data_IF_181473415364
#
_entry.id   IF_181473415364
#
_cell.length_a   1.000
_cell.length_b   1.000
_cell.length_c   1.000
_cell.angle_alpha   90.00
_cell.angle_beta   90.00
_cell.angle_gamma   90.00
#
_symmetry.space_group_name_H-M   'P 1'
#
loop_
_entity.id
_entity.type
_entity.pdbx_description
1 polymer ?
#
# COMPACT_ATOMS: atom_id res chain seq x y z
N UNK A 1 7.94 26.00 -9.48
CA UNK A 1 7.09 25.89 -10.32
C UNK A 1 6.95 24.01 -10.28
N UNK A 2 8.26 23.17 -9.74
CA UNK A 2 7.82 21.92 -9.77
C UNK A 2 6.63 21.85 -8.86
N UNK A 3 6.95 21.98 -7.65
CA UNK A 3 5.88 20.60 -6.70
C UNK A 3 4.42 20.84 -7.00
N UNK A 4 4.29 21.92 -7.51
CA UNK A 4 2.86 22.30 -7.96
C UNK A 4 2.03 21.62 -9.38
N UNK A 5 2.99 21.06 -10.40
CA UNK A 5 3.07 20.27 -11.06
C UNK A 5 2.89 18.99 -10.75
N UNK A 6 3.77 18.19 -9.79
CA UNK A 6 4.07 17.16 -9.12
C UNK A 6 2.75 16.45 -8.72
N UNK A 7 2.44 17.34 -8.01
CA UNK A 7 1.04 17.30 -7.25
C UNK A 7 -0.23 16.90 -8.22
N UNK A 8 -0.20 18.03 -9.45
CA UNK A 8 -1.69 17.99 -10.21
C UNK A 8 -0.99 16.53 -11.08
N UNK A 9 0.04 16.29 -11.60
CA UNK A 9 0.10 14.55 -11.87
C UNK A 9 -0.27 13.49 -11.16
N UNK A 10 -0.30 13.94 -9.35
CA UNK A 10 -0.26 12.88 -9.00
C UNK A 10 -1.86 12.55 -8.73
N UNK A 11 -2.42 13.52 -8.41
CA UNK A 11 -4.05 13.78 -8.70
C UNK A 11 -4.38 13.70 -9.84
N UNK A 12 -4.15 13.78 -10.89
CA UNK A 12 -4.44 12.71 -12.40
C UNK A 12 -4.35 11.20 -12.03
N UNK A 13 -3.22 10.74 -12.32
CA UNK A 13 -2.93 9.42 -11.92
C UNK A 13 -3.59 8.39 -10.91
N UNK A 14 -3.73 9.32 -9.63
CA UNK A 14 -4.97 8.15 -8.63
C UNK A 14 -6.02 8.30 -9.68
N UNK A 15 -6.80 9.69 -9.88
CA UNK A 15 -8.02 9.46 -10.34
C UNK A 15 -8.01 8.28 -11.96
N UNK A 16 -7.10 8.55 -12.65
CA UNK A 16 -7.21 7.81 -13.54
C UNK A 16 -7.22 6.30 -13.26
N UNK A 17 -6.19 5.67 -12.18
CA UNK A 17 -5.84 4.38 -11.58
C UNK A 17 -7.22 3.72 -11.16
N UNK A 18 -7.99 4.83 -10.53
CA UNK A 18 -9.17 4.63 -9.52
C UNK A 18 -10.67 4.87 -9.98
N UNK A 19 -10.24 4.93 -11.81
CA UNK A 19 -11.63 5.07 -12.24
C UNK A 19 -12.74 3.73 -12.47
N UNK A 20 -11.61 2.93 -12.69
CA UNK A 20 -12.60 1.66 -12.67
C UNK A 20 -12.25 0.88 -11.04
N UNK A 21 -13.45 1.02 -10.20
CA UNK A 21 -13.16 0.64 -9.22
C UNK A 21 -12.93 -1.06 -9.12
N UNK A 22 -13.46 -2.01 -10.51
CA UNK A 22 -13.45 -3.37 -10.54
C UNK A 22 -12.08 -3.94 -10.88
N UNK A 23 -10.78 -2.83 -11.05
CA UNK A 23 -9.76 -3.29 -11.80
C UNK A 23 -8.80 -2.37 -10.84
N UNK A 24 -9.34 -2.58 -9.58
CA UNK A 24 -8.01 -2.06 -9.00
C UNK A 24 -7.69 -2.69 -7.27
N UNK A 25 -6.79 -3.26 -7.32
CA UNK A 25 -6.32 -4.27 -6.30
C UNK A 25 -5.55 -3.70 -5.18
N UNK A 26 -5.64 -3.77 -4.27
CA UNK A 26 -4.37 -3.79 -2.73
C UNK A 26 -3.96 -4.30 -2.33
N UNK A 27 -2.35 -5.00 -1.73
CA UNK A 27 -1.80 -5.97 -2.07
C UNK A 27 -0.62 -5.28 -0.53
N UNK A 28 -0.72 -6.52 0.27
CA UNK A 28 0.39 -6.69 1.49
C UNK A 28 0.91 -8.13 1.52
N UNK A 29 1.87 -8.14 2.06
CA UNK A 29 2.33 -9.20 2.54
C UNK A 29 3.40 -9.60 3.94
N UNK A 30 3.56 -10.72 4.64
CA UNK A 30 4.14 -10.94 5.51
C UNK A 30 5.19 -12.08 4.92
N UNK A 31 6.08 -12.10 6.05
CA UNK A 31 7.29 -12.69 5.75
C UNK A 31 7.83 -13.23 7.38
N UNK A 32 8.68 -14.23 7.58
CA UNK A 32 9.42 -14.73 8.68
C UNK A 32 10.67 -13.63 8.52
N UNK A 33 11.51 -14.02 9.44
CA UNK A 33 13.14 -13.78 9.83
C UNK A 33 14.04 -15.01 9.83
N UNK A 34 13.34 -15.95 9.89
CA UNK A 34 13.82 -17.41 9.95
C UNK A 34 14.48 -17.24 8.97
N UNK A 35 15.75 -17.12 8.87
CA UNK A 35 16.86 -17.33 7.80
C UNK A 35 17.27 -18.96 8.04
N UNK A 36 15.90 -19.74 8.15
CA UNK A 36 16.02 -20.91 8.72
C UNK A 36 17.25 -21.54 8.16
N UNK A 37 18.65 -22.12 9.58
CA UNK A 37 19.51 -23.21 9.66
C UNK A 37 19.24 -24.30 8.95
N UNK A 38 18.08 -24.88 8.35
CA UNK A 38 17.67 -25.94 7.28
C UNK A 38 18.66 -26.63 6.88
N UNK A 39 18.90 -27.57 6.69
CA UNK A 39 19.79 -28.70 5.86
C UNK A 39 19.85 -28.12 4.54
N UNK A 40 19.19 -27.56 4.04
CA UNK A 40 19.15 -26.43 2.57
C UNK A 40 19.37 -25.33 2.48
N UNK A 41 19.81 -24.62 3.45
CA UNK A 41 20.71 -23.04 3.13
C UNK A 41 19.97 -22.37 2.96
N UNK A 42 18.33 -22.04 3.23
CA UNK A 42 17.89 -20.96 3.03
C UNK A 42 18.13 -19.90 3.44
N UNK A 43 18.88 -19.14 2.71
CA UNK A 43 19.13 -17.45 3.10
C UNK A 43 18.32 -16.09 3.08
N UNK A 44 16.32 -16.67 2.37
CA UNK A 44 15.65 -15.72 2.06
C UNK A 44 14.36 -16.12 2.79
N UNK A 45 13.57 -14.62 3.26
CA UNK A 45 12.96 -14.76 4.22
C UNK A 45 11.65 -15.73 3.33
N UNK A 46 10.27 -17.06 4.41
CA UNK A 46 9.63 -17.48 4.30
C UNK A 46 8.65 -16.31 3.97
N UNK A 47 7.55 -16.60 2.97
CA UNK A 47 6.27 -15.93 2.53
C UNK A 47 5.46 -16.48 3.47
N UNK A 48 5.02 -16.07 4.33
CA UNK A 48 3.86 -16.29 5.75
C UNK A 48 2.56 -15.88 5.17
N UNK A 49 2.25 -14.88 4.43
CA UNK A 49 0.54 -14.49 3.79
C UNK A 49 0.79 -13.62 3.00
N UNK A 50 -0.06 -13.43 2.53
CA UNK A 50 -0.25 -12.42 1.52
C UNK A 50 -2.06 -11.65 1.69
N UNK A 51 -2.05 -11.02 1.58
CA UNK A 51 -3.51 -10.67 1.65
C UNK A 51 -3.83 -9.80 0.13
N UNK A 52 -4.84 -9.80 -0.64
CA UNK A 52 -5.89 -9.16 -1.30
C UNK A 52 -7.07 -8.19 -1.17
N UNK A 53 -7.40 -7.68 -1.44
CA UNK A 53 -8.75 -6.68 -1.89
C UNK A 53 -9.06 -5.74 -2.71
N UNK A 54 -10.34 -5.81 -3.60
CA UNK A 54 -10.37 -4.62 -4.45
C UNK A 54 -11.18 -3.67 -3.63
N UNK A 55 -10.84 -2.45 -4.23
CA UNK A 55 -11.79 -1.29 -4.09
C UNK A 55 -13.28 -1.37 -3.97
N UNK A 56 -13.61 -2.43 -5.63
CA UNK A 56 -15.03 -2.17 -5.36
C UNK A 56 -15.31 -3.34 -4.05
N UNK A 57 -15.22 -3.46 -3.14
CA UNK A 57 -15.65 -4.70 -2.10
C UNK A 57 -15.46 -5.86 -2.59
N UNK A 58 -15.83 -6.18 -3.82
CA UNK A 58 -15.86 -7.67 -4.41
C UNK A 58 -14.75 -8.90 -4.06
N UNK A 59 -13.86 -8.32 -4.13
CA UNK A 59 -12.62 -9.29 -3.66
C UNK A 59 -12.02 -9.35 -2.45
N UNK A 60 -11.72 -10.18 -1.68
CA UNK A 60 -11.26 -10.46 -0.37
C UNK A 60 -10.56 -11.50 -0.30
N UNK A 61 -9.56 -11.46 -0.92
CA UNK A 61 -8.80 -12.87 -0.46
C UNK A 61 -7.53 -13.12 0.40
N UNK A 62 -7.13 -14.28 0.82
CA UNK A 62 -5.48 -14.11 2.12
C UNK A 62 -4.98 -15.72 1.70
N UNK A 63 -4.13 -15.64 1.55
CA UNK A 63 -3.42 -16.73 1.06
C UNK A 63 -1.96 -17.03 2.20
N UNK A 64 -2.40 -17.40 2.85
CA UNK A 64 -1.48 -17.75 4.67
C UNK A 64 -1.04 -19.26 4.95
N UNK A 65 -0.04 -19.19 5.61
CA UNK A 65 0.49 -20.66 5.61
C UNK A 65 -0.15 -21.44 6.46
N UNK A 66 -1.12 -21.09 7.74
CA UNK A 66 -2.07 -21.07 8.58
C UNK A 66 -3.14 -21.96 8.11
N UNK A 67 -3.79 -21.24 7.02
CA UNK A 67 -5.23 -21.35 6.28
C UNK A 67 -4.76 -23.02 5.41
N UNK A 68 -3.95 -22.79 4.79
CA UNK A 68 -3.54 -24.15 4.03
C UNK A 68 -3.15 -25.11 5.16
N UNK A 69 -2.26 -25.01 6.22
CA UNK A 69 -2.07 -26.21 7.33
C UNK A 69 -3.57 -26.76 7.16
N UNK A 70 -4.73 -25.43 7.65
CA UNK A 70 -6.15 -26.15 8.53
C UNK A 70 -6.57 -26.54 6.91
N UNK A 71 -6.62 -26.42 5.98
CA UNK A 71 -7.10 -27.59 4.54
C UNK A 71 -6.49 -28.73 4.62
N UNK A 72 -5.06 -28.55 5.12
CA UNK A 72 -4.72 -30.17 5.00
C UNK A 72 -4.39 -30.88 5.85
N UNK A 73 -5.17 -30.42 7.40
CA UNK A 73 -5.41 -31.22 8.57
C UNK A 73 -3.91 -31.06 8.93
N UNK A 74 -3.18 -30.07 9.01
CA UNK A 74 -1.71 -30.05 9.39
C UNK A 74 -1.99 -29.48 11.27
N UNK A 75 -2.07 -30.51 12.12
CA UNK A 75 -1.84 -29.55 13.68
C UNK A 75 -0.86 -27.77 14.10
N UNK A 76 -1.62 -27.45 14.03
CA UNK A 76 -0.33 -26.26 14.55
C UNK A 76 0.73 -26.54 14.99
N UNK A 77 0.77 -27.15 15.85
CA UNK A 77 2.59 -27.94 16.37
C UNK A 77 3.23 -28.02 15.06
N UNK A 78 2.78 -28.86 13.98
CA UNK A 78 3.51 -29.33 13.07
C UNK A 78 3.53 -28.79 11.87
N UNK A 79 3.39 -27.38 11.44
CA UNK A 79 2.77 -26.32 10.59
C UNK A 79 4.41 -26.10 10.35
N UNK A 80 5.29 -26.20 11.35
CA UNK A 80 6.99 -25.74 11.20
C UNK A 80 7.43 -26.93 10.32
N UNK A 81 7.20 -27.77 10.07
CA UNK A 81 7.82 -29.09 9.63
C UNK A 81 7.38 -29.39 7.95
N UNK A 82 6.32 -28.48 7.90
CA UNK A 82 5.72 -28.29 6.09
C UNK A 82 5.80 -27.15 5.92
N UNK A 83 6.90 -25.97 6.43
CA UNK A 83 6.84 -24.69 5.70
C UNK A 83 6.97 -24.30 4.40
N UNK A 84 7.82 -25.24 3.92
CA UNK A 84 8.34 -25.05 2.42
C UNK A 84 7.05 -25.26 1.78
N UNK A 85 6.28 -26.75 2.02
CA UNK A 85 5.51 -26.98 1.36
C UNK A 85 4.05 -26.68 1.37
N UNK A 86 3.82 -25.74 2.66
CA UNK A 86 2.57 -25.00 2.61
C UNK A 86 2.49 -22.92 2.13
N UNK A 87 3.70 -22.77 1.79
CA UNK A 87 4.80 -21.54 1.18
C UNK A 87 4.41 -21.69 0.16
N UNK A 88 4.37 -23.25 -0.71
CA UNK A 88 4.84 -23.57 -2.62
C UNK A 88 3.38 -23.73 -2.28
N UNK A 89 2.40 -23.62 -1.60
CA UNK A 89 1.02 -23.87 -1.82
C UNK A 89 0.39 -22.10 -1.84
N UNK A 90 0.88 -21.62 -1.03
CA UNK A 90 0.31 -20.08 -1.31
C UNK A 90 0.65 -19.42 -2.41
N UNK A 91 1.96 -19.24 -2.48
CA UNK A 91 2.99 -19.13 -3.80
C UNK A 91 2.03 -19.26 -5.23
N UNK A 92 1.83 -20.84 -5.03
CA UNK A 92 0.89 -21.58 -6.54
C UNK A 92 -0.46 -20.38 -6.28
N UNK A 93 -1.70 -20.32 -5.77
CA UNK A 93 -2.83 -19.80 -5.52
C UNK A 93 -2.58 -18.18 -5.92
N UNK A 94 -1.52 -17.63 -5.05
CA UNK A 94 -1.57 -16.44 -5.23
C UNK A 94 -0.75 -16.28 -7.05
N UNK A 95 0.00 -16.93 -7.37
CA UNK A 95 0.43 -16.83 -8.91
C UNK A 95 -0.64 -17.21 -10.00
N UNK A 96 -1.60 -18.08 -9.32
CA UNK A 96 -3.20 -18.18 -10.46
C UNK A 96 -4.22 -17.06 -10.03
N UNK A 97 -4.00 -16.35 -8.30
CA UNK A 97 -4.50 -15.10 -8.63
C UNK A 97 -4.10 -14.26 -9.99
N UNK A 98 -2.61 -13.96 -10.00
CA UNK A 98 -2.19 -12.37 -10.80
C UNK A 98 -2.75 -13.25 -11.94
N UNK A 99 -2.25 -14.35 -12.46
CA UNK A 99 -2.65 -14.54 -13.88
C UNK A 99 -4.36 -13.89 -14.12
N UNK A 100 -5.10 -14.11 -13.52
CA UNK A 100 -6.58 -13.61 -13.52
C UNK A 100 -6.83 -12.23 -13.46
N UNK A 101 -5.80 -11.69 -13.02
CA UNK A 101 -5.79 -9.99 -12.55
C UNK A 101 -4.58 -9.49 -13.24
N UNK A 102 -4.21 -9.86 -13.99
CA UNK A 102 -2.66 -9.13 -14.98
C UNK A 102 -2.63 -7.72 -15.07
N UNK A 103 -4.02 -7.36 -15.66
CA UNK A 103 -4.70 -6.38 -15.91
C UNK A 103 -5.12 -4.98 -14.92
N UNK A 104 -5.20 -5.48 -13.90
CA UNK A 104 -5.69 -5.09 -12.78
C UNK A 104 -4.53 -3.99 -11.91
N UNK A 105 -4.65 -3.11 -11.73
CA UNK A 105 -3.78 -1.79 -10.86
C UNK A 105 -3.80 -2.68 -10.08
N UNK A 106 -2.47 -2.60 -9.07
CA UNK A 106 -1.75 -3.10 -7.73
C UNK A 106 -1.25 -2.31 -7.26
N UNK A 107 -2.10 -1.58 -5.73
CA UNK A 107 -1.77 -0.91 -4.98
C UNK A 107 -0.84 -1.29 -4.06
N UNK A 108 -0.04 -0.64 -3.39
CA UNK A 108 0.53 -1.67 -2.72
C UNK A 108 1.46 0.16 -1.15
N UNK A 109 2.12 -0.54 -0.37
CA UNK A 109 2.68 0.51 0.32
C UNK A 109 4.07 -0.35 0.49
N UNK A 110 5.41 0.45 -0.44
CA UNK A 110 6.75 0.34 -0.25
C UNK A 110 7.38 -0.90 -0.47
N UNK A 111 5.94 -2.18 -0.92
CA UNK A 111 6.92 -3.49 -1.93
C UNK A 111 7.50 -3.38 -3.42
N UNK A 112 8.89 -2.36 -2.81
CA UNK A 112 9.54 -1.99 -4.15
C UNK A 112 10.45 -2.71 -4.75
N UNK A 113 11.23 -3.70 -3.89
CA UNK A 113 12.32 -4.27 -3.66
C UNK A 113 12.96 -5.33 -3.60
N UNK A 114 14.23 -6.24 -3.59
CA UNK A 114 14.41 -7.65 -3.49
C UNK A 114 14.14 -8.02 -2.32
N UNK A 115 14.10 -6.86 -1.34
CA UNK A 115 14.39 -7.74 -0.03
C UNK A 115 12.81 -7.19 0.89
N UNK A 116 12.24 -6.76 0.37
CA UNK A 116 10.43 -6.72 0.75
C UNK A 116 9.62 -5.88 -0.97
N UNK A 117 8.93 -6.96 -1.25
CA UNK A 117 8.00 -6.35 -2.81
C UNK A 117 7.73 -7.45 -3.45
N UNK A 118 7.49 -7.23 -4.48
CA UNK A 118 6.80 -7.99 -5.97
C UNK A 118 8.38 -9.38 -6.29
N UNK A 119 9.45 -8.15 -6.13
CA UNK A 119 10.86 -8.76 -6.40
C UNK A 119 11.10 -10.14 -5.72
N UNK A 120 11.18 -9.76 -4.12
CA UNK A 120 10.66 -10.65 -3.10
C UNK A 120 10.10 -11.93 -3.11
N UNK A 121 8.69 -11.71 -3.50
CA UNK A 121 7.55 -12.90 -3.70
C UNK A 121 8.61 -13.63 -5.00
N UNK A 122 8.82 -12.73 -6.28
CA UNK A 122 9.17 -13.72 -7.66
C UNK A 122 10.18 -14.60 -7.19
N UNK A 123 11.40 -14.53 -6.26
CA UNK A 123 13.14 -14.50 -5.87
C UNK A 123 12.05 -16.06 -4.83
N UNK A 124 11.57 -15.62 -4.42
CA UNK A 124 10.41 -16.85 -3.43
C UNK A 124 10.11 -17.82 -3.96
N UNK A 125 9.30 -17.50 -5.77
CA UNK A 125 8.65 -18.44 -6.34
C UNK A 125 9.66 -19.33 -7.40
N UNK A 126 10.55 -18.32 -7.52
CA UNK A 126 11.84 -19.45 -8.35
C UNK A 126 12.79 -19.88 -7.21
N UNK A 127 13.09 -19.94 -6.37
CA UNK A 127 13.66 -20.50 -5.11
C UNK A 127 12.93 -21.86 -4.84
N UNK A 128 11.84 -21.96 -5.07
CA UNK A 128 10.49 -23.11 -4.42
C UNK A 128 10.59 -23.99 -5.19
N UNK A 129 9.95 -23.38 -6.49
CA UNK A 129 10.13 -24.13 -7.95
C UNK A 129 10.74 -24.37 -8.79
N UNK A 130 11.84 -23.60 -8.53
CA UNK A 130 13.43 -24.19 -9.23
C UNK A 130 13.53 -23.41 -10.29
N UNK A 131 12.29 -22.65 -10.93
CA UNK A 131 12.36 -21.86 -12.34
C UNK A 131 10.85 -20.75 -12.01
N UNK A 132 11.03 -20.16 -13.31
CA UNK A 132 10.00 -18.88 -13.13
C UNK A 132 9.02 -19.44 -14.88
N UNK A 133 8.99 -20.41 -15.43
CA UNK A 133 8.36 -21.00 -16.60
C UNK A 133 6.73 -20.68 -16.36
N UNK A 134 5.44 -20.67 -15.11
CA UNK A 134 4.90 -20.86 -14.53
C UNK A 134 4.50 -19.45 -14.00
N UNK A 135 5.50 -18.83 -13.87
CA UNK A 135 5.54 -17.45 -12.98
C UNK A 135 4.48 -16.18 -13.81
N UNK A 136 3.72 -15.85 -13.16
CA UNK A 136 3.35 -14.21 -13.84
C UNK A 136 3.44 -13.33 -13.12
N UNK A 137 4.51 -12.56 -13.62
CA UNK A 137 4.96 -11.06 -13.01
C UNK A 137 3.77 -10.09 -13.19
N UNK A 138 3.13 -8.86 -12.37
CA UNK A 138 2.51 -8.14 -12.74
C UNK A 138 3.44 -6.76 -13.23
N UNK A 139 3.17 -6.06 -14.27
CA UNK A 139 3.95 -5.23 -15.02
C UNK A 139 3.74 -3.95 -14.26
N UNK A 140 5.31 -3.55 -14.16
CA UNK A 140 5.59 -2.10 -13.59
C UNK A 140 4.71 -1.10 -13.76
N UNK A 141 4.01 -1.20 -14.37
CA UNK A 141 2.80 -0.24 -14.76
C UNK A 141 2.02 0.08 -13.91
N UNK A 142 1.34 -1.52 -13.62
CA UNK A 142 0.64 -1.72 -12.83
C UNK A 142 0.67 -1.90 -11.66
N UNK A 143 1.96 -1.70 -10.88
CA UNK A 143 2.04 -1.64 -9.52
C UNK A 143 2.07 0.09 -9.47
N UNK A 144 1.20 0.30 -8.01
CA UNK A 144 0.93 1.68 -7.88
C UNK A 144 1.69 1.96 -6.07
N UNK A 145 3.23 2.57 -5.87
CA UNK A 145 2.79 2.52 -4.54
C UNK A 145 1.87 3.67 -4.09
N UNK A 146 1.51 3.49 -3.06
CA UNK A 146 0.40 4.88 -2.38
C UNK A 146 1.55 5.44 -1.56
N UNK A 147 2.42 4.96 -0.81
CA UNK A 147 3.25 6.14 -0.24
C UNK A 147 3.74 6.94 -1.13
N UNK A 148 4.85 6.61 -2.27
CA UNK A 148 4.90 7.64 -3.30
C UNK A 148 4.00 8.40 -4.28
N UNK A 149 2.39 8.39 -4.18
CA UNK A 149 1.67 9.12 -4.49
C UNK A 149 1.73 9.93 -3.81
N UNK A 150 1.05 9.56 -2.47
CA UNK A 150 1.10 10.39 -1.38
C UNK A 150 2.00 11.42 -1.40
N UNK A 151 3.10 11.02 -1.24
CA UNK A 151 4.45 11.93 -1.27
C UNK A 151 4.29 13.33 -2.10
N UNK A 152 3.91 12.83 -3.62
CA UNK A 152 3.97 13.42 -4.93
C UNK A 152 2.68 14.59 -4.85
N UNK A 153 2.00 14.35 -3.64
CA UNK A 153 0.96 15.52 -3.04
C UNK A 153 1.42 16.08 -2.13
N UNK A 154 1.80 15.75 -0.91
CA UNK A 154 1.67 16.21 0.10
C UNK A 154 3.30 16.44 0.51
N UNK A 155 4.62 16.02 -0.13
CA UNK A 155 6.13 15.93 0.00
C UNK A 155 6.24 14.86 0.73
N UNK A 156 7.49 14.62 1.00
CA UNK A 156 8.22 13.25 1.43
C UNK A 156 8.01 13.23 3.00
N UNK A 157 7.56 14.22 3.77
CA UNK A 157 7.71 14.39 4.82
C UNK A 157 5.98 14.91 5.63
N UNK A 158 5.80 13.41 4.83
CA UNK A 158 3.78 14.10 4.91
C UNK A 158 3.17 13.50 6.42
N UNK A 159 4.23 12.60 7.05
CA UNK A 159 3.87 11.98 8.12
C UNK A 159 5.37 11.57 8.82
N UNK A 160 5.51 11.70 10.27
CA UNK A 160 6.95 10.97 11.03
C UNK A 160 6.64 10.05 11.71
N UNK A 161 7.74 9.72 12.04
CA UNK A 161 8.18 8.00 12.69
C UNK A 161 8.71 7.25 11.40
N UNK A 162 9.29 6.14 11.78
CA UNK A 162 10.01 5.32 11.11
C UNK A 162 8.75 4.56 10.48
N UNK A 163 7.85 3.78 11.09
CA UNK A 163 6.82 3.25 10.10
C UNK A 163 5.89 4.42 9.58
N UNK A 164 6.11 4.91 8.61
CA UNK A 164 5.26 6.14 7.96
C UNK A 164 4.29 5.06 7.78
N UNK A 165 3.44 3.56 7.52
CA UNK A 165 1.91 3.39 7.66
C UNK A 165 1.64 3.19 8.74
N UNK A 166 2.05 2.89 9.77
CA UNK A 166 1.79 2.94 10.89
C UNK A 166 1.18 4.51 11.48
N UNK A 167 2.05 5.42 11.26
CA UNK A 167 1.96 6.80 11.60
C UNK A 167 0.72 7.60 10.94
N UNK A 168 0.74 6.95 9.36
CA UNK A 168 -0.73 7.16 8.53
C UNK A 168 -1.80 6.72 8.98
N UNK A 169 -1.77 5.46 9.75
CA UNK A 169 -2.71 4.81 10.09
C UNK A 169 -3.26 5.40 11.16
N UNK A 170 -2.39 5.90 12.18
CA UNK A 170 -2.63 6.65 13.72
C UNK A 170 -3.35 8.03 13.40
N UNK A 171 -3.01 8.64 12.44
CA UNK A 171 -3.03 10.17 12.03
C UNK A 171 -5.04 10.07 11.09
N UNK A 172 -5.16 8.95 10.78
CA UNK A 172 -6.54 8.59 10.27
C UNK A 172 -7.61 7.96 10.86
N UNK A 173 -6.95 7.82 12.57
CA UNK A 173 -7.60 7.01 13.17
C UNK A 173 -8.22 7.73 14.92
N UNK A 174 -7.67 9.18 14.80
CA UNK A 174 -8.07 10.01 16.17
C UNK A 174 -6.79 9.51 17.00
N UNK A 175 -6.04 9.41 16.55
CA UNK A 175 -4.32 8.99 17.11
C UNK A 175 -4.54 7.67 18.29
N UNK A 176 -5.79 6.88 18.07
CA UNK A 176 -6.34 5.76 19.07
C UNK A 176 -5.19 4.38 18.11
N UNK A 177 -4.12 4.02 18.72
CA UNK A 177 -3.36 2.67 18.25
C UNK A 177 -4.20 1.64 18.26
N UNK A 178 -3.90 0.82 17.27
CA UNK A 178 -5.27 -0.20 17.03
C UNK A 178 -4.06 -1.28 17.50
N UNK A 179 -4.69 -2.49 17.99
CA UNK A 179 -3.60 -3.84 19.15
C UNK A 179 -3.47 -5.00 17.73
N UNK A 180 -4.10 -4.60 16.75
CA UNK A 180 -3.87 -5.87 15.43
C UNK A 180 -2.40 -5.13 14.33
N UNK A 181 -2.34 -3.92 14.60
CA UNK A 181 -1.35 -3.76 13.81
C UNK A 181 -0.09 -4.11 14.13
N UNK A 182 0.76 -4.69 13.77
CA UNK A 182 2.76 -5.31 13.76
C UNK A 182 3.39 -4.62 12.84
N UNK A 183 4.66 -4.44 13.38
CA UNK A 183 6.00 -4.38 12.75
C UNK A 183 6.21 -5.36 11.92
N UNK A 184 6.81 -5.61 11.02
CA UNK A 184 7.76 -6.38 9.73
C UNK A 184 8.52 -7.37 10.94
N UNK A 185 8.94 -6.74 11.93
CA UNK A 185 9.74 -7.63 12.83
C UNK A 185 8.52 -8.40 13.86
N UNK A 186 7.37 -7.70 14.32
CA UNK A 186 7.04 -8.35 15.20
C UNK A 186 5.70 -9.38 14.84
N UNK A 187 5.31 -8.96 13.31
CA UNK A 187 4.71 -10.08 12.76
C UNK A 187 5.86 -11.50 12.09
N UNK A 188 7.30 -11.91 12.16
CA UNK A 188 8.03 -12.33 12.21
C UNK A 188 7.70 -13.08 13.36
N UNK A 189 8.14 -12.19 14.47
CA UNK A 189 8.08 -12.72 15.83
C UNK A 189 6.90 -13.41 16.45
N UNK A 190 5.49 -13.11 16.28
CA UNK A 190 4.55 -13.59 16.29
C UNK A 190 4.14 -15.45 15.51
N UNK A 191 4.72 -14.89 14.00
CA UNK A 191 5.00 -16.22 13.30
C UNK A 191 5.74 -17.50 13.73
N UNK A 192 6.89 -17.19 14.38
CA UNK A 192 7.44 -17.83 15.09
C UNK A 192 7.27 -18.67 16.34
N UNK A 193 6.52 -17.75 17.11
CA UNK A 193 5.70 -18.15 18.21
C UNK A 193 4.49 -19.00 17.87
N UNK A 194 3.95 -19.42 16.66
CA UNK A 194 2.82 -19.71 16.23
C UNK A 194 1.50 -18.88 16.25
N UNK A 195 1.76 -17.79 16.66
CA UNK A 195 0.59 -16.60 16.91
C UNK A 195 0.28 -16.37 15.27
N UNK A 196 0.11 -17.50 14.43
CA UNK A 196 -0.52 -17.07 12.90
C UNK A 196 -1.66 -16.50 12.36
N UNK A 197 -2.90 -16.36 13.66
CA UNK A 197 -3.51 -15.55 13.39
C UNK A 197 -3.75 -13.64 13.49
N UNK A 198 -2.57 -13.72 14.81
CA UNK A 198 -2.27 -12.65 14.74
C UNK A 198 -1.43 -11.65 13.09
N UNK A 199 -0.69 -12.25 12.76
CA UNK A 199 0.39 -11.92 11.40
C UNK A 199 -0.90 -11.74 10.61
N UNK A 200 -1.53 -12.98 10.33
CA UNK A 200 -2.94 -12.56 9.48
C UNK A 200 -3.53 -10.93 9.17
N UNK A 201 -3.98 -10.98 10.94
CA UNK A 201 -5.26 -9.64 11.11
C UNK A 201 -4.38 -8.53 10.99
N UNK A 202 -3.01 -8.51 11.24
CA UNK A 202 -2.06 -7.69 10.78
C UNK A 202 -2.08 -6.94 9.74
N UNK A 203 -1.60 -7.72 8.26
CA UNK A 203 -1.93 -7.66 7.02
C UNK A 203 -3.17 -7.38 6.61
N UNK A 204 -3.97 -7.96 7.00
CA UNK A 204 -5.24 -7.73 6.71
C UNK A 204 -5.41 -5.96 7.10
N UNK A 205 -5.46 -5.77 8.11
CA UNK A 205 -5.68 -4.47 8.77
C UNK A 205 -4.89 -3.68 7.73
N UNK A 206 -3.65 -3.41 7.26
CA UNK A 206 -2.61 -2.79 6.31
C UNK A 206 -3.49 -2.84 4.98
N UNK A 207 -3.85 -3.84 4.61
CA UNK A 207 -4.73 -3.83 3.33
C UNK A 207 -5.71 -3.22 3.39
N UNK A 208 -6.38 -3.47 4.11
CA UNK A 208 -7.53 -1.86 4.42
C UNK A 208 -7.42 -1.25 4.73
N UNK A 209 -6.62 -0.49 5.42
CA UNK A 209 -5.99 0.84 5.64
C UNK A 209 -5.12 1.53 4.70
N UNK A 210 -4.60 0.62 3.51
CA UNK A 210 -4.40 0.78 2.13
C UNK A 210 -5.19 1.39 1.22
N UNK A 211 -6.43 0.74 1.47
CA UNK A 211 -7.81 0.73 0.65
C UNK A 211 -8.48 2.11 1.09
N UNK A 212 -8.61 1.88 2.76
CA UNK A 212 -8.87 3.27 3.07
C UNK A 212 -8.76 4.26 2.78
N UNK A 213 -6.94 4.82 2.69
CA UNK A 213 -6.36 5.73 2.56
C UNK A 213 -6.50 6.28 1.30
N UNK A 214 -6.49 5.04 0.20
CA UNK A 214 -6.34 5.11 -1.59
C UNK A 214 -7.81 6.12 -1.46
N UNK A 215 -9.31 5.58 -0.97
CA UNK A 215 -10.40 6.14 -0.83
C UNK A 215 -10.10 7.70 -0.61
N UNK A 216 -9.82 7.84 0.29
CA UNK A 216 -9.76 8.85 1.69
C UNK A 216 -8.70 10.73 0.46
N UNK A 217 -7.79 9.49 0.31
CA UNK A 217 -6.74 10.28 -0.69
C UNK A 217 -7.73 10.92 -2.40
N UNK A 218 -8.24 10.27 -2.81
CA UNK A 218 -9.08 10.11 -3.67
C UNK A 218 -10.20 11.95 -3.89
N UNK A 219 -10.63 11.13 -2.31
CA UNK A 219 -11.94 12.56 -2.06
C UNK A 219 -11.34 13.79 -1.09
N UNK A 220 -9.93 13.72 -1.33
CA UNK A 220 -9.08 14.77 -0.22
C UNK A 220 -9.52 14.83 1.41
N UNK A 221 -9.87 14.02 1.56
CA UNK A 221 -10.05 13.36 2.62
C UNK A 221 -9.03 12.38 4.00
N UNK A 222 -7.90 12.38 3.18
CA UNK A 222 -6.99 12.00 3.98
C UNK A 222 -5.98 13.21 5.15
N UNK A 223 -6.20 12.24 6.12
CA UNK A 223 -5.38 12.71 7.26
C UNK A 223 -4.04 12.57 6.99
N UNK A 224 -2.86 14.29 7.10
CA UNK A 224 -1.04 13.86 6.81
C UNK A 224 -1.13 14.21 8.37
N UNK A 225 0.24 14.23 8.84
CA UNK A 225 0.26 15.20 9.82
C UNK A 225 1.16 16.64 9.35
N UNK A 226 2.18 16.16 8.47
CA UNK A 226 2.78 17.45 7.76
C UNK A 226 2.17 17.89 6.59
N UNK A 227 1.54 19.01 6.15
CA UNK A 227 0.94 19.69 4.73
C UNK A 227 1.97 20.34 4.24
N UNK A 228 2.05 19.64 3.29
CA UNK A 228 2.91 20.68 2.03
C UNK A 228 1.91 22.22 1.97
N UNK A 229 2.23 22.85 3.27
CA UNK A 229 1.16 24.05 3.10
C UNK A 229 1.16 25.04 1.70
N UNK A 230 3.25 25.63 1.50
CA UNK A 230 3.41 26.45 0.26
C UNK A 230 2.51 25.81 -1.33
N UNK A 231 3.01 24.22 -1.05
CA UNK A 231 2.43 23.64 -2.35
C UNK A 231 0.88 23.64 -2.75
N UNK A 232 -0.04 23.39 -1.70
CA UNK A 232 -1.49 23.57 -1.38
C UNK A 232 -1.94 25.08 -1.94
N UNK A 233 -1.26 26.16 -0.74
CA UNK A 233 -1.31 27.80 -1.49
C UNK A 233 -1.20 27.88 -2.36
N UNK A 234 -0.33 27.46 -3.14
CA UNK A 234 0.15 28.02 -4.43
C UNK A 234 -0.77 27.21 -5.29
N UNK A 235 -1.15 25.89 -5.23
CA UNK A 235 -2.65 25.16 -6.11
C UNK A 235 -3.83 25.98 -5.79
N UNK A 236 -3.90 26.29 -4.50
CA UNK A 236 -5.50 27.42 -4.26
C UNK A 236 -5.28 28.52 -5.20
N UNK A 237 -4.33 29.07 -5.30
CA UNK A 237 -4.05 30.77 -5.81
C UNK A 237 -4.06 30.86 -6.99
N UNK A 238 -3.50 29.87 -7.71
CA UNK A 238 -3.88 29.62 -9.14
C UNK A 238 -5.17 28.89 -9.79
N UNK A 239 -6.26 28.78 -8.92
CA UNK A 239 -7.38 28.23 -9.20
C UNK A 239 -8.03 29.32 -9.82
N UNK A 240 -8.90 28.87 -11.10
CA UNK A 240 -9.46 29.95 -11.94
C UNK A 240 -10.14 30.71 -11.36
N UNK A 241 -10.88 30.53 -10.01
CA UNK A 241 -11.94 30.94 -9.48
C UNK A 241 -11.32 32.15 -8.08
N UNK A 242 -9.92 31.77 -8.02
CA UNK A 242 -8.92 32.54 -7.11
C UNK A 242 -8.46 33.83 -7.93
N UNK A 243 -7.89 33.13 -9.13
CA UNK A 243 -7.46 34.58 -9.66
C UNK A 243 -8.57 35.36 -10.61
N UNK A 244 -10.02 34.72 -10.64
CA UNK A 244 -11.21 35.69 -11.02
C UNK A 244 -11.43 36.71 -9.41
N UNK A 245 -10.81 35.67 -8.71
CA UNK A 245 -11.51 36.77 -7.65
C UNK A 245 -10.80 38.11 -7.20
N UNK A 246 -9.13 37.76 -7.45
CA UNK A 246 -7.96 38.64 -7.33
C UNK A 246 -8.70 40.12 -8.46
N UNK A 247 -9.21 39.24 -9.81
CA UNK A 247 -9.67 40.62 -10.84
C UNK A 247 -10.68 41.28 -10.68
N UNK A 248 -11.39 40.75 -9.79
CA UNK A 248 -12.92 41.82 -8.89
C UNK A 248 -12.26 42.55 -7.81
N UNK A 249 -11.39 42.07 -7.20
CA UNK A 249 -10.82 42.84 -6.22
C UNK A 249 -9.73 44.21 -6.39
N UNK A 250 -9.31 43.86 -7.53
CA UNK A 250 -8.45 44.88 -8.12
C UNK A 250 -9.45 45.76 -8.92
N UNK A 251 -9.91 45.28 -9.52
CA UNK A 251 -11.43 46.40 -10.04
C UNK A 251 -12.00 47.58 -9.08
N UNK A 252 -12.61 46.65 -8.31
CA UNK A 252 -12.86 47.88 -7.04
C UNK A 252 -12.40 48.55 -6.42
N UNK A 253 -10.62 48.72 -6.20
CA UNK A 253 -9.62 49.11 -5.50
C UNK A 253 -9.55 50.60 -6.74
N UNK A 254 -9.50 50.15 -7.88
CA UNK A 254 -9.56 50.78 -8.88
C UNK A 254 -10.46 51.86 -8.63
N UNK A 255 -11.95 51.37 -8.46
CA UNK A 255 -13.22 52.35 -8.55
C UNK A 255 -12.85 53.63 -7.41
N UNK A 256 -12.59 52.57 -6.17
CA UNK A 256 -12.34 53.40 -5.23
C UNK A 256 -10.92 54.97 -5.36
N UNK A 257 -10.15 54.65 -5.55
CA UNK A 257 -9.05 55.22 -5.71
C UNK A 257 -9.62 56.41 -6.80
N UNK A 258 -10.13 56.24 -8.06
CA UNK A 258 -10.94 57.37 -8.53
C UNK A 258 -12.19 58.41 -7.95
N UNK A 259 -12.68 56.96 -7.49
CA UNK A 259 -13.74 58.31 -6.28
C UNK A 259 -13.33 59.08 -5.09
N UNK A 260 -11.78 58.74 -4.98
CA UNK A 260 -11.40 59.66 -3.63
C UNK A 260 -10.80 60.66 -4.19
N UNK A 261 -10.51 60.68 -5.73
CA UNK A 261 -9.55 61.66 -6.55
C UNK A 261 -11.12 62.85 -7.20
N UNK A 262 -12.02 62.73 -7.05
CA UNK A 262 -13.12 63.19 -7.57
C UNK A 262 -13.84 64.50 -6.16
#
# INVERSE_FOLDING_TARGET
MGVVKDRKTAVKNLKKTTEDSSKVLFIHYSASNTLDDDDYGNISPIITSIVIKSLDGQIDKQFAIHLEADKADIPKEQIQDSYRELELRILRLYNDFVKRHRDCFWIHWDMKNIHFGFEAIKHRYEKIFGDLSDYCEVPSTNKKNLRTIIEGMYGENFVSGADTLKSLLLCNSDNVEDNRYLSFDNESTQFENKNFSAVIRSVDLKVDFIKKATNNLSYKKLIVSNRNNYAIFIDTINHPIFTFSGWIFGLIGLLLTILTMI
#
